data_IF_847160611944
#
_entry.id   IF_847160611944
#
_cell.length_a   1.000
_cell.length_b   1.000
_cell.length_c   1.000
_cell.angle_alpha   90.00
_cell.angle_beta   90.00
_cell.angle_gamma   90.00
#
_symmetry.space_group_name_H-M   'P 1'
#
loop_
_entity.id
_entity.type
_entity.pdbx_description
1 polymer ?
#
# COMPACT_ATOMS: atom_id res chain seq x y z
N UNK A 1 -6.97 -7.26 -3.71
CA UNK A 1 -7.86 -8.24 -4.09
C UNK A 1 -9.37 -7.67 -4.30
N UNK A 2 -9.68 -8.79 -4.89
CA UNK A 2 -10.92 -7.97 -5.74
C UNK A 2 -11.84 -7.61 -4.55
N UNK A 3 -12.31 -6.63 -4.70
CA UNK A 3 -13.49 -5.81 -4.10
C UNK A 3 -15.10 -5.90 -4.28
N UNK A 4 -15.31 -6.67 -5.30
CA UNK A 4 -16.49 -6.83 -5.87
C UNK A 4 -17.26 -7.76 -4.80
N UNK A 5 -18.18 -7.45 -3.85
CA UNK A 5 -19.15 -8.34 -3.70
C UNK A 5 -20.09 -8.62 -4.87
N UNK A 6 -20.13 -10.40 -4.80
CA UNK A 6 -21.18 -10.63 -5.89
C UNK A 6 -22.55 -11.12 -5.37
N UNK A 7 -23.56 -11.09 -5.61
CA UNK A 7 -24.99 -11.51 -5.25
C UNK A 7 -25.10 -13.06 -4.64
N UNK A 8 -24.40 -14.14 -5.47
CA UNK A 8 -24.64 -15.32 -5.04
C UNK A 8 -23.40 -15.96 -4.84
N UNK A 9 -22.13 -15.50 -3.90
CA UNK A 9 -20.81 -15.76 -3.18
C UNK A 9 -20.55 -14.86 -2.66
N UNK A 10 -20.36 -15.25 -1.31
CA UNK A 10 -19.53 -14.81 -0.14
C UNK A 10 -18.15 -14.70 -0.37
N UNK A 11 -17.56 -13.43 0.05
CA UNK A 11 -15.67 -12.92 0.11
C UNK A 11 -15.40 -12.51 1.41
N UNK A 12 -13.81 -12.96 1.19
CA UNK A 12 -13.95 -12.41 2.23
C UNK A 12 -13.02 -11.04 1.84
N UNK A 13 -13.20 -9.99 2.47
CA UNK A 13 -12.81 -8.17 1.72
C UNK A 13 -11.59 -7.95 2.79
N UNK A 14 -11.48 -8.59 4.02
CA UNK A 14 -10.41 -8.22 4.69
C UNK A 14 -10.34 -9.82 5.87
N UNK A 15 -9.42 -9.89 6.59
CA UNK A 15 -9.34 -10.65 7.37
C UNK A 15 -10.59 -10.86 8.20
N UNK A 16 -11.89 -12.08 8.43
CA UNK A 16 -12.57 -11.95 9.23
C UNK A 16 -13.64 -10.91 8.59
N UNK A 17 -13.53 -10.69 7.62
CA UNK A 17 -14.57 -9.66 6.95
C UNK A 17 -14.99 -10.52 5.87
N UNK A 18 -16.39 -10.91 6.38
CA UNK A 18 -17.33 -11.71 4.84
C UNK A 18 -18.48 -10.62 4.29
N UNK A 19 -17.63 -10.31 2.88
CA UNK A 19 -18.77 -9.43 2.08
C UNK A 19 -20.02 -10.76 1.55
N UNK A 20 -20.90 -10.40 1.38
CA UNK A 20 -22.04 -11.03 1.13
C UNK A 20 -23.39 -10.36 0.76
N UNK A 21 -24.39 -11.11 -0.19
CA UNK A 21 -25.89 -10.79 -0.36
C UNK A 21 -26.38 -10.63 0.55
N UNK A 22 -27.34 -9.93 1.42
CA UNK A 22 -28.56 -9.94 2.13
C UNK A 22 -30.14 -9.32 1.85
N UNK A 23 -31.28 -10.05 0.95
CA UNK A 23 -31.83 -8.97 0.67
C UNK A 23 -31.51 -8.06 -0.47
N UNK A 24 -30.86 -8.55 -1.25
CA UNK A 24 -30.81 -7.80 -2.35
C UNK A 24 -29.49 -6.26 -2.10
N UNK A 25 -29.11 -6.34 -1.06
CA UNK A 25 -28.00 -5.27 -0.33
C UNK A 25 -26.91 -5.87 -0.04
N UNK A 26 -25.38 -5.48 -0.52
CA UNK A 26 -23.99 -5.75 -0.09
C UNK A 26 -24.18 -5.69 1.52
N UNK A 27 -23.80 -6.35 2.02
CA UNK A 27 -23.10 -6.04 3.51
C UNK A 27 -21.39 -6.93 3.73
N UNK A 28 -20.71 -6.25 4.36
CA UNK A 28 -19.65 -7.11 4.57
C UNK A 28 -19.79 -7.00 6.74
N UNK A 29 -20.30 -8.31 7.07
CA UNK A 29 -19.84 -8.79 8.28
C UNK A 29 -18.18 -9.15 8.95
N UNK A 30 -18.20 -8.09 9.60
CA UNK A 30 -17.10 -8.14 10.78
C UNK A 30 -17.41 -9.40 11.91
N UNK A 31 -16.84 -10.28 11.59
CA UNK A 31 -16.74 -11.58 12.22
C UNK A 31 -16.53 -11.52 14.03
N UNK A 32 -15.32 -10.45 13.95
CA UNK A 32 -14.13 -10.55 14.82
C UNK A 32 -15.24 -9.52 15.74
N UNK A 33 -15.96 -8.54 15.07
CA UNK A 33 -16.73 -7.52 16.15
C UNK A 33 -18.04 -7.93 16.32
N UNK A 34 -18.73 -8.91 15.70
CA UNK A 34 -20.13 -9.13 15.47
C UNK A 34 -20.59 -8.28 15.09
N UNK A 35 -20.27 -7.60 13.71
CA UNK A 35 -20.94 -6.26 13.37
C UNK A 35 -21.07 -6.19 11.95
N UNK A 36 -22.51 -5.40 11.17
CA UNK A 36 -22.61 -5.77 9.84
C UNK A 36 -22.05 -4.07 9.17
N UNK A 37 -21.48 -4.20 8.62
CA UNK A 37 -20.85 -2.92 7.95
C UNK A 37 -21.37 -2.56 6.58
N UNK A 38 -21.81 -1.18 6.26
CA UNK A 38 -22.14 -0.64 5.12
C UNK A 38 -21.16 -0.50 3.98
N UNK A 39 -20.25 -1.57 3.12
CA UNK A 39 -20.03 -1.38 2.03
C UNK A 39 -19.99 -0.14 0.70
N UNK A 40 -21.58 0.55 1.09
CA UNK A 40 -21.53 2.02 0.34
C UNK A 40 -21.28 3.13 1.68
N UNK A 41 -21.02 3.18 3.01
CA UNK A 41 -20.61 3.87 3.80
C UNK A 41 -18.79 4.31 3.81
N UNK A 42 -18.61 5.53 3.53
CA UNK A 42 -17.25 5.45 3.31
C UNK A 42 -16.50 5.47 4.93
N UNK A 43 -17.06 5.67 6.26
CA UNK A 43 -16.20 5.41 7.29
C UNK A 43 -15.70 3.29 6.97
N UNK A 44 -17.32 2.87 7.07
CA UNK A 44 -17.16 1.14 6.46
C UNK A 44 -16.06 0.58 5.66
N UNK A 45 -16.04 1.12 4.60
CA UNK A 45 -14.73 1.34 3.00
C UNK A 45 -13.47 1.63 3.99
N UNK A 46 -13.55 2.72 4.79
CA UNK A 46 -11.85 3.03 5.59
C UNK A 46 -11.60 1.89 6.18
N UNK A 47 -12.53 1.08 7.59
CA UNK A 47 -12.20 0.23 8.05
C UNK A 47 -12.38 -1.03 7.19
N UNK A 48 -12.58 -1.31 6.50
CA UNK A 48 -12.24 -2.47 5.48
C UNK A 48 -10.88 -2.06 4.87
N UNK A 49 -11.20 -1.11 3.92
CA UNK A 49 -9.55 -0.60 3.76
C UNK A 49 -7.98 -0.53 5.07
N UNK A 50 -8.65 -0.40 6.06
CA UNK A 50 -7.41 -0.65 6.96
C UNK A 50 -7.45 -2.33 6.93
N UNK A 51 -8.39 -2.94 7.69
CA UNK A 51 -8.30 -4.52 7.81
C UNK A 51 -7.77 -4.87 6.57
N UNK A 52 -7.69 -4.75 5.43
CA UNK A 52 -6.83 -5.12 4.07
C UNK A 52 -5.96 -5.15 4.30
N UNK A 53 -5.43 -3.77 4.93
CA UNK A 53 -3.49 -3.40 4.36
C UNK A 53 -3.06 -3.79 5.69
N UNK A 54 -3.49 -3.30 6.51
CA UNK A 54 -2.83 -4.39 8.03
C UNK A 54 -2.84 -5.89 8.17
N UNK A 55 -3.78 -6.46 7.77
CA UNK A 55 -3.57 -7.79 8.17
C UNK A 55 -3.47 -8.85 6.99
N UNK A 56 -3.52 -8.25 5.79
CA UNK A 56 -3.19 -9.23 4.72
C UNK A 56 -1.80 -8.79 4.32
N UNK A 57 -1.23 -7.82 4.41
CA UNK A 57 -0.11 -6.87 3.96
C UNK A 57 0.58 -6.73 4.84
N UNK A 58 0.84 -5.74 5.84
CA UNK A 58 2.03 -5.12 6.72
C UNK A 58 2.13 -6.22 8.23
N UNK A 59 1.29 -6.60 9.03
CA UNK A 59 1.45 -7.72 9.73
C UNK A 59 2.10 -9.03 9.13
N UNK A 60 1.54 -9.37 7.78
CA UNK A 60 2.64 -10.73 7.69
C UNK A 60 4.08 -10.12 7.54
N UNK A 61 4.22 -9.38 6.73
CA UNK A 61 5.61 -8.55 6.46
C UNK A 61 6.43 -8.12 7.85
N UNK A 62 5.71 -7.42 8.67
CA UNK A 62 6.10 -7.79 10.24
C UNK A 62 6.70 -8.98 10.72
N UNK A 63 5.59 -9.85 10.75
CA UNK A 63 6.24 -11.23 11.42
C UNK A 63 7.11 -11.64 10.66
N UNK A 64 7.42 -11.60 9.36
CA UNK A 64 8.23 -12.07 9.02
C UNK A 64 9.61 -11.50 8.56
N UNK A 65 9.61 -10.22 9.28
CA UNK A 65 10.94 -9.71 9.87
C UNK A 65 11.22 -10.10 10.92
N UNK A 66 10.07 -10.72 12.28
CA UNK A 66 10.77 -10.62 13.56
C UNK A 66 11.53 -12.15 13.44
N UNK A 67 10.66 -12.78 12.78
CA UNK A 67 11.20 -14.45 12.53
C UNK A 67 13.11 -14.27 12.35
N UNK A 68 13.31 -12.90 12.09
CA UNK A 68 14.97 -12.89 12.17
C UNK A 68 16.00 -13.26 10.85
N UNK A 69 15.04 -13.86 9.97
CA UNK A 69 15.78 -14.32 9.02
C UNK A 69 15.99 -12.98 7.60
N UNK A 70 17.40 -13.14 7.34
CA UNK A 70 17.30 -12.45 5.74
C UNK A 70 17.16 -13.04 4.69
N UNK A 71 16.44 -14.31 4.79
CA UNK A 71 15.15 -15.08 3.87
C UNK A 71 14.37 -14.61 3.83
N UNK A 72 13.66 -13.99 4.54
CA UNK A 72 12.35 -13.49 4.71
C UNK A 72 12.10 -11.82 4.26
N UNK A 73 13.39 -11.03 4.11
CA UNK A 73 13.88 -9.86 3.79
C UNK A 73 13.56 -9.55 2.22
N UNK A 74 13.69 -10.38 1.17
CA UNK A 74 13.00 -10.30 0.24
C UNK A 74 11.71 -9.93 -0.22
N UNK A 75 10.77 -10.93 0.73
CA UNK A 75 9.02 -11.03 0.12
C UNK A 75 9.08 -9.65 1.22
N UNK A 76 9.59 -9.01 2.20
CA UNK A 76 9.20 -7.69 2.74
C UNK A 76 9.55 -6.82 2.37
N UNK A 77 10.46 -6.97 1.10
CA UNK A 77 10.84 -5.84 0.27
C UNK A 77 9.66 -5.54 -1.00
N UNK A 78 9.17 -6.91 -1.29
CA UNK A 78 7.99 -7.38 -1.71
C UNK A 78 7.23 -6.41 -1.98
N UNK A 79 6.65 -6.30 -0.47
CA UNK A 79 5.11 -5.70 0.13
C UNK A 79 5.73 -4.49 0.06
N UNK A 80 6.43 -4.04 0.55
CA UNK A 80 6.85 -2.49 0.70
C UNK A 80 6.56 -2.08 -0.51
N UNK A 81 7.02 -2.99 -1.70
CA UNK A 81 7.53 -2.01 -3.45
C UNK A 81 5.83 -2.22 -4.05
N UNK A 82 5.14 -2.57 -3.45
CA UNK A 82 3.47 -3.21 -3.62
C UNK A 82 2.53 -1.91 -3.18
N UNK A 83 3.47 -1.49 -2.12
CA UNK A 83 2.71 -0.43 -1.15
C UNK A 83 2.65 0.92 -1.80
N UNK A 84 3.65 1.52 -1.90
CA UNK A 84 4.32 2.74 -2.42
C UNK A 84 2.95 3.19 -3.72
N UNK A 85 2.86 2.63 -4.69
CA UNK A 85 1.54 3.02 -6.14
C UNK A 85 0.80 2.88 -5.48
N UNK A 86 -0.10 1.83 -4.57
CA UNK A 86 -1.36 1.50 -4.12
C UNK A 86 -1.64 2.61 -3.26
N UNK A 87 -1.29 3.12 -2.62
CA UNK A 87 -1.61 4.04 -1.29
C UNK A 87 -2.03 5.49 -2.09
N UNK A 88 -0.71 5.73 -3.36
CA UNK A 88 -0.49 7.11 -3.92
C UNK A 88 -1.80 6.96 -4.57
N UNK A 89 -2.56 6.22 -5.43
CA UNK A 89 -3.67 6.24 -5.69
C UNK A 89 -5.03 6.95 -5.20
N UNK A 90 -5.07 5.74 -3.95
CA UNK A 90 -6.18 6.33 -2.86
C UNK A 90 -6.28 7.97 -2.04
N UNK A 91 -5.03 8.22 -2.16
CA UNK A 91 -4.58 9.86 -1.98
C UNK A 91 -5.00 10.60 -3.01
N UNK A 92 -4.70 10.23 -3.77
CA UNK A 92 -4.73 11.26 -5.25
C UNK A 92 -6.36 10.44 -5.97
N UNK A 93 -7.15 10.36 -5.44
CA UNK A 93 -8.23 9.78 -5.98
C UNK A 93 -8.61 9.60 -7.82
N UNK A 94 -6.69 9.36 -7.63
CA UNK A 94 -6.35 9.00 -9.15
C UNK A 94 -5.60 7.61 -9.71
N UNK A 95 -6.70 6.29 -10.83
CA UNK A 95 -5.49 5.24 -10.97
C UNK A 95 -4.78 5.09 -11.56
N UNK A 96 -3.67 4.83 -11.68
CA UNK A 96 -2.97 4.39 -12.65
C UNK A 96 -2.64 3.49 -13.25
N UNK A 97 -4.00 3.52 -14.08
CA UNK A 97 -3.93 1.98 -15.51
C UNK A 97 -3.33 3.20 -16.64
N UNK A 98 -3.41 4.28 -15.97
CA UNK A 98 -3.31 4.97 -17.83
C UNK A 98 -1.43 5.13 -17.62
N UNK A 99 -0.83 5.09 -19.02
CA UNK A 99 0.61 5.00 -19.03
C UNK A 99 1.33 6.10 -19.10
N UNK A 100 2.68 6.11 -17.91
CA UNK A 100 3.31 6.35 -17.09
C UNK A 100 2.89 6.85 -15.80
N UNK A 101 1.31 6.73 -15.46
CA UNK A 101 1.05 7.35 -13.99
C UNK A 101 1.44 6.30 -13.19
N UNK A 102 2.25 5.22 -13.27
CA UNK A 102 2.67 3.74 -12.41
C UNK A 102 3.69 4.50 -11.49
N UNK A 103 4.86 4.89 -12.48
CA UNK A 103 5.84 5.27 -12.32
C UNK A 103 5.66 6.57 -11.36
N UNK A 104 4.90 7.41 -11.83
CA UNK A 104 4.74 8.80 -11.53
C UNK A 104 4.56 8.67 -10.33
N UNK A 105 2.98 7.71 -9.65
CA UNK A 105 2.64 7.68 -7.84
C UNK A 105 3.94 6.90 -7.39
N UNK A 106 4.53 5.85 -8.00
CA UNK A 106 5.54 5.52 -6.65
C UNK A 106 6.37 6.98 -6.92
N UNK A 107 6.78 7.47 -7.44
CA UNK A 107 7.98 8.51 -6.79
C UNK A 107 7.64 9.21 -6.19
N UNK A 108 6.06 9.96 -6.58
CA UNK A 108 5.39 10.91 -5.18
C UNK A 108 5.35 10.14 -4.01
N UNK A 109 5.03 8.86 -3.85
CA UNK A 109 5.16 8.19 -2.93
C UNK A 109 6.64 8.26 -2.19
N UNK A 110 7.08 7.94 -2.77
CA UNK A 110 8.68 8.06 -2.01
C UNK A 110 8.95 9.56 -1.85
N UNK A 111 8.89 10.27 -2.44
CA UNK A 111 9.09 11.90 -2.08
C UNK A 111 8.22 11.85 -0.93
N UNK A 112 6.88 11.81 -0.81
CA UNK A 112 6.05 11.71 0.60
C UNK A 112 6.81 11.32 1.56
N UNK A 113 6.95 10.13 1.61
CA UNK A 113 7.67 9.42 2.57
C UNK A 113 9.15 10.12 3.18
N UNK A 114 9.83 10.87 2.39
CA UNK A 114 11.35 10.89 2.76
C UNK A 114 11.48 12.65 2.06
N UNK A 115 10.93 13.48 2.30
CA UNK A 115 10.62 14.67 2.25
C UNK A 115 11.74 15.58 2.10
N UNK A 116 12.21 16.21 0.90
CA UNK A 116 13.68 16.79 0.70
C UNK A 116 14.90 15.82 0.31
N UNK A 117 14.47 14.69 0.41
CA UNK A 117 15.72 13.48 0.60
C UNK A 117 15.97 13.20 -1.15
N UNK A 118 15.12 13.24 -1.86
CA UNK A 118 15.04 12.59 -3.30
C UNK A 118 14.74 13.08 -4.26
N UNK A 119 15.67 14.63 -4.68
CA UNK A 119 15.49 15.27 -5.42
C UNK A 119 15.79 15.33 -6.71
N UNK A 120 16.56 13.71 -6.99
CA UNK A 120 16.95 13.40 -8.53
C UNK A 120 15.86 12.41 -8.71
N UNK A 121 14.75 12.97 -9.63
CA UNK A 121 14.00 12.00 -10.18
C UNK A 121 14.76 11.26 -11.16
N UNK A 122 15.85 11.26 -11.92
CA UNK A 122 16.71 10.05 -12.14
C UNK A 122 16.78 8.98 -11.41
N UNK A 123 17.21 8.96 -10.00
CA UNK A 123 17.20 8.22 -9.21
C UNK A 123 15.94 7.60 -8.73
N UNK A 124 15.18 8.28 -8.92
CA UNK A 124 13.39 7.66 -8.31
C UNK A 124 13.21 6.61 -9.43
N UNK A 125 13.16 7.43 -11.20
CA UNK A 125 13.06 6.01 -12.16
C UNK A 125 13.73 4.99 -11.59
N UNK A 126 14.77 5.22 -11.50
CA UNK A 126 15.66 3.84 -11.24
C UNK A 126 15.24 2.93 -10.51
N UNK A 127 15.46 3.22 -9.37
CA UNK A 127 14.33 2.42 -7.70
C UNK A 127 12.72 2.01 -8.89
N UNK A 128 12.33 2.61 -9.35
CA UNK A 128 10.76 2.23 -9.97
C UNK A 128 11.64 1.22 -10.98
N UNK A 129 12.06 1.55 -11.97
CA UNK A 129 12.50 0.07 -12.97
C UNK A 129 13.19 -1.14 -12.44
N UNK A 130 14.24 -0.44 -11.30
CA UNK A 130 14.72 -1.88 -11.13
C UNK A 130 14.44 -2.95 -9.67
N UNK A 131 13.61 -1.85 -8.98
CA UNK A 131 12.61 -2.60 -7.64
C UNK A 131 11.55 -3.12 -8.13
N UNK A 132 10.50 -2.48 -7.93
CA UNK A 132 9.34 -2.49 -8.40
C UNK A 132 8.84 -3.11 -9.38
N UNK A 133 9.66 -2.73 -10.78
CA UNK A 133 9.45 -3.05 -12.28
C UNK A 133 10.13 -4.68 -12.30
N UNK A 134 11.20 -4.67 -11.40
CA UNK A 134 12.09 -6.05 -11.81
C UNK A 134 11.31 -7.19 -10.88
N UNK A 135 10.47 -6.52 -9.65
CA UNK A 135 9.91 -7.72 -8.82
C UNK A 135 8.66 -8.06 -9.56
N UNK A 136 7.89 -7.42 -10.13
CA UNK A 136 6.46 -7.56 -10.08
C UNK A 136 6.13 -8.13 -12.20
N UNK A 137 7.24 -8.00 -12.74
CA UNK A 137 7.51 -8.67 -14.24
C UNK A 137 8.16 -9.63 -13.91
N UNK A 138 9.44 -9.92 -13.13
CA UNK A 138 10.73 -11.09 -13.40
C UNK A 138 10.46 -11.73 -12.14
N UNK A 139 9.89 -11.53 -11.37
CA UNK A 139 10.16 -11.76 -9.70
C UNK A 139 11.16 -11.89 -8.85
N UNK A 140 12.24 -10.69 -9.56
CA UNK A 140 13.58 -10.15 -8.95
C UNK A 140 13.50 -9.10 -9.38
N UNK A 141 14.85 -8.31 -7.90
CA UNK A 141 15.15 -7.30 -9.00
C UNK A 141 15.97 -7.03 -9.61
N UNK A 142 16.12 -6.09 -10.12
CA UNK A 142 17.38 -5.95 -11.20
C UNK A 142 18.99 -5.70 -10.72
N UNK A 143 20.10 -5.89 -11.33
CA UNK A 143 20.94 -6.08 -10.56
C UNK A 143 22.24 -4.55 -10.52
N UNK A 144 21.27 -3.23 -10.15
CA UNK A 144 21.76 -2.17 -9.05
C UNK A 144 20.89 -2.20 -7.85
N UNK A 145 20.25 -3.14 -7.82
CA UNK A 145 19.82 -3.21 -6.39
C UNK A 145 19.93 -4.10 -5.43
N UNK A 146 20.54 -3.61 -3.88
CA UNK A 146 21.21 -4.54 -2.73
C UNK A 146 20.60 -4.26 -2.25
N UNK A 147 20.06 -4.91 -1.00
CA UNK A 147 19.22 -4.99 0.36
C UNK A 147 19.94 -5.76 1.44
N UNK A 148 19.97 -5.26 2.61
CA UNK A 148 20.11 -5.77 3.67
C UNK A 148 19.75 -4.57 5.30
N UNK A 149 19.48 -5.73 6.56
CA UNK A 149 18.18 -5.27 7.28
C UNK A 149 19.59 -4.24 8.08
N UNK A 150 20.29 -4.09 8.22
CA UNK A 150 22.09 -3.53 8.48
C UNK A 150 22.75 -1.67 8.14
N UNK A 151 21.51 -1.81 7.00
CA UNK A 151 21.98 -0.26 6.23
C UNK A 151 21.23 0.48 7.09
N UNK A 152 22.03 1.58 7.13
CA UNK A 152 21.86 2.59 7.73
C UNK A 152 20.60 3.21 7.42
N UNK A 153 20.30 3.34 6.44
CA UNK A 153 19.22 4.29 5.44
C UNK A 153 17.84 3.18 4.80
N UNK A 154 16.54 3.96 4.89
CA UNK A 154 15.54 2.82 4.52
C UNK A 154 15.81 2.57 2.92
N UNK A 155 16.49 3.66 2.13
CA UNK A 155 16.84 3.27 0.61
C UNK A 155 18.09 4.70 0.78
N UNK A 156 19.31 3.88 -0.02
CA UNK A 156 20.36 4.88 -0.02
C UNK A 156 20.75 4.81 -1.59
N UNK A 157 21.18 6.22 -2.47
CA UNK A 157 21.57 5.65 -4.04
C UNK A 157 22.95 6.37 -3.83
N UNK A 158 24.04 5.27 -4.24
CA UNK A 158 25.60 5.39 -4.13
C UNK A 158 25.92 5.38 -5.60
N UNK A 159 27.01 5.70 -5.90
CA UNK A 159 28.03 5.93 -6.91
C UNK A 159 26.88 6.60 -8.06
N UNK A 160 26.52 7.77 -7.61
CA UNK A 160 25.90 8.32 -8.73
C UNK A 160 24.24 7.73 -8.34
N UNK A 161 23.99 7.00 -7.79
CA UNK A 161 22.74 6.20 -8.85
C UNK A 161 22.81 4.97 -9.42
N UNK A 162 23.97 4.35 -9.54
CA UNK A 162 24.51 2.89 -9.88
C UNK A 162 24.30 2.18 -9.06
N UNK A 163 24.09 1.89 -7.76
CA UNK A 163 23.55 1.46 -6.83
C UNK A 163 22.91 1.57 -5.88
N UNK A 164 21.74 1.02 -5.34
CA UNK A 164 20.62 1.02 -4.47
C UNK A 164 20.58 0.61 -3.75
N UNK A 165 20.64 0.52 -2.66
CA UNK A 165 20.58 -0.10 -1.13
C UNK A 165 19.39 0.59 -0.38
N UNK A 166 18.83 -1.03 -0.10
CA UNK A 166 17.56 -0.84 0.38
C UNK A 166 17.69 -1.21 1.50
N UNK A 167 17.41 -0.83 2.95
CA UNK A 167 16.66 -1.48 3.98
C UNK A 167 15.44 -1.86 4.41
N UNK A 168 15.17 -3.03 4.03
CA UNK A 168 13.42 -3.71 3.78
C UNK A 168 13.04 -3.35 5.29
N UNK A 169 14.03 -3.61 6.57
CA UNK A 169 13.26 -3.05 7.66
C UNK A 169 13.04 -1.65 8.17
N UNK A 170 13.08 -0.84 7.65
CA UNK A 170 13.30 0.47 7.99
C UNK A 170 12.52 1.01 7.15
N UNK A 171 12.72 0.67 5.59
CA UNK A 171 11.87 0.74 4.67
C UNK A 171 10.50 0.13 4.87
N UNK A 172 9.81 -1.05 6.30
CA UNK A 172 9.18 -1.36 6.24
C UNK A 172 7.96 -0.75 7.18
N UNK A 173 9.07 -0.33 8.41
CA UNK A 173 8.33 0.48 9.58
C UNK A 173 8.12 2.50 8.85
N UNK A 174 8.79 2.51 8.07
CA UNK A 174 8.39 3.78 7.34
C UNK A 174 7.25 4.08 6.87
N UNK A 175 6.93 2.85 5.91
CA UNK A 175 5.67 2.43 5.34
C UNK A 175 4.45 2.21 6.34
N UNK A 176 5.01 1.56 7.71
CA UNK A 176 3.76 1.27 8.11
C UNK A 176 3.03 2.58 9.32
N UNK A 177 4.59 3.78 9.44
CA UNK A 177 4.02 4.76 9.76
C UNK A 177 3.31 6.36 8.68
N UNK A 178 3.63 5.78 7.56
CA UNK A 178 2.43 6.17 6.45
C UNK A 178 1.72 6.26 6.22
N UNK A 179 1.55 4.89 5.97
CA UNK A 179 0.16 3.76 6.35
C UNK A 179 -0.77 4.54 7.60
N UNK A 180 -0.58 4.73 9.06
CA UNK A 180 -1.35 4.71 10.35
C UNK A 180 -1.43 6.49 10.03
N UNK A 181 -0.37 7.22 9.23
CA UNK A 181 -0.71 8.57 9.22
C UNK A 181 -2.27 8.81 7.92
N UNK A 182 -1.95 8.33 7.03
CA UNK A 182 -3.18 8.14 6.37
C UNK A 182 -4.47 7.98 6.70
N UNK A 183 -4.18 6.95 7.77
CA UNK A 183 -6.01 6.54 7.72
C UNK A 183 -6.15 7.42 9.11
N UNK A 184 -5.49 7.99 9.99
CA UNK A 184 -5.75 8.70 10.30
C UNK A 184 -6.24 10.09 9.98
N UNK A 185 -5.56 10.48 8.94
CA UNK A 185 -6.21 11.56 8.16
C UNK A 185 -7.91 11.18 7.43
N UNK A 186 -8.08 10.07 6.80
CA UNK A 186 -9.07 9.70 6.49
C UNK A 186 -10.05 9.50 7.72
N UNK A 187 -9.50 9.14 9.10
CA UNK A 187 -10.84 9.65 10.37
C UNK A 187 -10.88 10.85 10.80
N UNK A 188 -10.30 11.75 10.82
CA UNK A 188 -10.59 13.26 10.91
C UNK A 188 -11.46 13.82 10.44
N UNK A 189 -12.81 13.82 10.62
CA UNK A 189 -13.69 14.62 10.12
C UNK A 189 -13.59 15.92 10.36
N UNK A 190 -12.85 16.45 10.74
CA UNK A 190 -12.89 17.79 11.30
C UNK A 190 -12.36 18.91 10.37
N UNK A 191 -11.39 18.35 9.80
CA UNK A 191 -10.63 18.76 8.70
C UNK A 191 -10.43 18.75 6.95
N UNK A 192 -10.90 20.37 6.58
CA UNK A 192 -10.84 20.51 5.05
C UNK A 192 -10.21 19.42 4.17
N UNK A 193 -8.63 19.64 4.40
CA UNK A 193 -7.74 18.34 4.37
C UNK A 193 -8.22 17.15 4.36
N UNK A 194 -8.33 17.01 4.97
CA UNK A 194 -9.08 15.23 5.42
C UNK A 194 -10.46 15.16 4.56
N UNK A 195 -11.09 15.99 4.39
CA UNK A 195 -12.89 16.27 3.65
C UNK A 195 -11.84 15.72 1.66
N UNK A 196 -11.11 16.34 1.74
CA UNK A 196 -10.26 15.80 -0.03
C UNK A 196 -9.68 14.40 -0.06
N UNK A 197 -8.99 13.95 1.30
CA UNK A 197 -8.41 12.99 0.98
C UNK A 197 -9.75 11.84 0.87
N UNK A 198 -10.66 12.03 2.08
CA UNK A 198 -11.62 11.30 1.92
C UNK A 198 -12.38 10.85 0.42
N UNK A 199 -12.72 12.04 -0.08
CA UNK A 199 -13.34 11.83 -1.24
C UNK A 199 -12.56 11.34 -2.43
N UNK A 200 -11.22 11.33 -2.00
CA UNK A 200 -10.30 10.40 -2.83
C UNK A 200 -10.40 9.21 -3.00
N UNK A 201 -10.14 8.69 -1.04
CA UNK A 201 -9.92 7.83 -1.43
C UNK A 201 -11.51 6.90 -1.56
N UNK A 202 -12.48 7.25 -1.32
CA UNK A 202 -13.97 6.62 -2.23
C UNK A 202 -14.26 6.83 -3.46
N UNK A 203 -13.63 7.53 -4.28
CA UNK A 203 -13.27 7.76 -5.56
C UNK A 203 -12.64 6.21 -5.79
N UNK A 204 -11.29 6.25 -5.11
CA UNK A 204 -10.54 5.18 -5.61
C UNK A 204 -11.02 4.04 -4.92
N UNK A 205 -11.69 3.66 -4.37
CA UNK A 205 -12.38 2.87 -3.87
C UNK A 205 -13.26 2.13 -4.56
N UNK A 206 -13.95 2.95 -5.41
CA UNK A 206 -15.38 2.68 -6.14
C UNK A 206 -14.60 2.19 -7.59
N UNK A 207 -13.58 2.63 -7.87
CA UNK A 207 -13.32 2.23 -9.48
C UNK A 207 -12.66 1.06 -8.89
N UNK A 208 -12.51 0.13 -7.93
CA UNK A 208 -11.76 -1.11 -7.55
C UNK A 208 -12.99 -1.73 -7.32
N UNK A 209 -14.42 -1.24 -7.46
CA UNK A 209 -15.57 -2.43 -7.11
C UNK A 209 -15.71 -2.84 -9.00
N UNK A 210 -16.11 -1.91 -9.49
CA UNK A 210 -16.23 -2.29 -10.74
C UNK A 210 -15.15 -2.99 -11.99
#
# INVERSE_FOLDING_TARGET
>A
MSKLIRPDAEIYVAVEMLGHSRNGEFIVTDERNDKDLNPRNIDDKIKIYQREVEEWFLLPAKKLLEENNFNNAFIVLMVCMSYLEGVQQYKTGISSRARGYSERYFKESIKRLYPGKFDNDGHLKKLYEQARCGLFHNGMVRGSVTFKNDYPEAIEFKNSGKIIEINPTTLLKDIISDFESYINELKDINNDESQTARENFDKMYKLLEE
#
